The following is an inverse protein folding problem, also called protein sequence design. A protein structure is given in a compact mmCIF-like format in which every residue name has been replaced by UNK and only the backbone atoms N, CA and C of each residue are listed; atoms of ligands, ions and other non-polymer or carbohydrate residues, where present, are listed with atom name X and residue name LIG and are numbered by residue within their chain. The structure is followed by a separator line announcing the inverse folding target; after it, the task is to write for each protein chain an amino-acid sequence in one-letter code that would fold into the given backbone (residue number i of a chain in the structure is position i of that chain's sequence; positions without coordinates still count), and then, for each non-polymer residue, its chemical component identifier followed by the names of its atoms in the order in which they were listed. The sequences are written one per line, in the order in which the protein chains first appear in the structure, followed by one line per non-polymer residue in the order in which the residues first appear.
data_IF_124671100547
#
_entry.id   IF_124671100547
#
_cell.length_a   1.000
_cell.length_b   1.000
_cell.length_c   1.000
_cell.angle_alpha   90.00
_cell.angle_beta   90.00
_cell.angle_gamma   90.00
#
_symmetry.space_group_name_H-M   'P 1'
#
loop_
_entity.id
_entity.type
_entity.pdbx_description
1 polymer ?
#
# COMPACT_ATOMS: atom_id res chain seq x y z
N UNK A 1 2.49 2.87 -3.86
CA UNK A 1 1.60 3.23 -4.76
C UNK A 1 1.82 3.92 -5.85
N UNK A 2 1.07 3.44 -6.99
CA UNK A 2 1.45 3.48 -8.48
C UNK A 2 0.35 2.86 -9.19
N UNK A 3 -0.10 1.70 -9.35
CA UNK A 3 -1.23 1.03 -9.66
C UNK A 3 -1.02 0.57 -11.14
N UNK A 4 -2.23 1.86 -11.90
CA UNK A 4 -2.20 1.83 -12.96
C UNK A 4 -1.49 3.20 -14.10
N UNK A 5 -0.65 3.76 -13.53
CA UNK A 5 0.18 4.31 -13.68
C UNK A 5 1.02 3.87 -14.62
N UNK A 6 1.78 5.00 -15.69
CA UNK A 6 2.76 4.49 -17.29
C UNK A 6 3.57 5.71 -16.96
N UNK A 7 4.79 4.65 -17.00
CA UNK A 7 6.03 5.64 -17.42
C UNK A 7 6.30 5.78 -18.78
N UNK A 8 6.30 7.17 -19.69
CA UNK A 8 7.00 7.14 -20.91
C UNK A 8 8.40 7.11 -20.96
N UNK A 9 8.90 6.97 -22.03
CA UNK A 9 10.47 6.99 -22.97
C UNK A 9 11.55 7.79 -22.42
N UNK A 10 10.84 9.29 -22.21
CA UNK A 10 11.24 10.26 -21.00
C UNK A 10 11.06 10.14 -19.52
N UNK A 11 10.75 9.32 -18.76
CA UNK A 11 10.38 9.00 -17.42
C UNK A 11 9.56 9.58 -16.85
N UNK A 12 8.80 10.59 -17.94
CA UNK A 12 7.54 11.18 -17.36
C UNK A 12 6.27 10.10 -16.99
N UNK A 13 5.23 10.26 -16.06
CA UNK A 13 4.63 9.12 -15.01
C UNK A 13 3.00 10.04 -15.57
N UNK A 14 2.21 9.42 -16.24
CA UNK A 14 0.54 9.32 -16.20
C UNK A 14 0.28 8.67 -15.03
N UNK A 15 -1.42 9.16 -14.84
CA UNK A 15 -2.01 8.23 -14.25
C UNK A 15 -3.39 8.61 -14.49
N UNK A 16 -4.10 7.15 -14.69
CA UNK A 16 -5.85 7.25 -14.90
C UNK A 16 -6.49 8.28 -14.17
N UNK A 17 -6.32 8.99 -13.40
CA UNK A 17 -7.16 10.13 -12.61
C UNK A 17 -6.26 11.27 -13.04
N UNK A 18 -5.91 11.47 -13.71
CA UNK A 18 -4.86 12.98 -14.06
C UNK A 18 -3.67 13.15 -12.98
N UNK A 19 -3.22 14.97 -12.94
CA UNK A 19 -2.61 14.90 -12.51
C UNK A 19 -2.12 14.58 -10.79
N UNK A 20 -3.95 15.22 -10.39
CA UNK A 20 -3.68 14.87 -8.92
C UNK A 20 -3.61 13.36 -8.60
N UNK A 21 -3.94 12.38 -8.99
CA UNK A 21 -3.55 11.06 -8.54
C UNK A 21 -2.47 11.11 -8.97
N UNK A 22 -1.60 11.13 -9.65
CA UNK A 22 0.16 11.44 -9.60
C UNK A 22 1.00 12.13 -8.53
N UNK A 23 0.30 13.09 -8.60
CA UNK A 23 0.66 13.86 -7.22
C UNK A 23 0.71 12.68 -5.79
N UNK A 24 -0.89 12.31 -5.59
CA UNK A 24 -0.93 12.13 -4.36
C UNK A 24 0.32 10.58 -4.45
N UNK A 25 -0.12 9.84 -5.40
CA UNK A 25 0.86 8.78 -5.42
C UNK A 25 2.20 9.07 -5.12
N UNK A 26 2.68 10.37 -5.33
CA UNK A 26 3.99 10.31 -4.89
C UNK A 26 4.38 11.06 -3.62
N UNK A 27 3.38 11.86 -3.22
CA UNK A 27 2.89 12.43 -1.87
C UNK A 27 2.94 11.19 -0.87
N UNK A 28 2.22 10.00 -1.24
CA UNK A 28 2.60 8.47 -0.21
C UNK A 28 3.41 7.98 -0.36
N UNK A 29 4.38 8.00 -1.44
CA UNK A 29 5.89 7.45 -1.71
C UNK A 29 7.01 7.90 -0.63
N UNK A 30 6.62 9.11 -0.84
CA UNK A 30 7.42 10.40 0.09
C UNK A 30 6.85 9.93 1.33
N UNK A 31 5.58 9.54 2.00
CA UNK A 31 5.38 9.46 3.30
C UNK A 31 5.87 8.20 3.73
N UNK A 32 6.15 6.74 2.90
CA UNK A 32 6.35 5.58 3.43
C UNK A 32 8.17 5.80 3.33
N UNK A 33 8.69 6.60 2.45
CA UNK A 33 10.15 6.64 2.85
C UNK A 33 10.54 7.54 4.29
N UNK A 34 10.08 8.65 4.54
CA UNK A 34 10.01 9.75 5.35
C UNK A 34 9.58 9.22 6.92
N UNK A 35 8.36 7.88 6.92
CA UNK A 35 7.98 7.53 7.97
C UNK A 35 8.24 6.01 7.73
N UNK A 36 9.33 5.45 8.47
CA UNK A 36 9.41 3.91 8.38
C UNK A 36 8.58 3.31 9.24
N UNK A 37 8.20 3.88 10.23
CA UNK A 37 6.80 3.33 11.45
C UNK A 37 5.64 2.87 10.01
N UNK A 38 5.47 1.77 10.09
CA UNK A 38 4.44 0.91 9.46
C UNK A 38 3.09 1.78 9.94
N UNK A 39 3.22 2.27 10.92
CA UNK A 39 1.31 2.50 11.34
C UNK A 39 1.77 4.15 11.80
N UNK A 40 2.42 4.75 11.16
CA UNK A 40 2.73 6.35 11.01
C UNK A 40 2.10 6.30 9.68
N UNK A 41 2.95 6.20 8.32
CA UNK A 41 2.54 5.96 7.65
C UNK A 41 1.65 5.33 6.58
N UNK A 42 0.97 4.57 7.33
CA UNK A 42 -0.26 4.00 7.10
C UNK A 42 -1.32 4.54 7.65
N UNK A 43 -1.12 5.12 8.79
CA UNK A 43 -2.22 6.35 9.18
C UNK A 43 -2.59 7.30 8.35
N UNK A 44 -1.11 7.92 7.87
CA UNK A 44 -1.33 8.89 6.67
C UNK A 44 -2.23 8.74 5.89
N UNK A 45 -1.34 7.77 4.89
CA UNK A 45 -2.37 7.14 4.04
C UNK A 45 -3.74 6.71 3.76
N UNK A 46 -4.18 5.94 4.73
CA UNK A 46 -5.39 6.29 5.08
C UNK A 46 -6.33 7.36 5.33
N UNK A 47 -5.94 8.41 5.92
CA UNK A 47 -6.77 9.82 6.13
C UNK A 47 -6.84 10.30 4.71
N UNK A 48 -5.32 10.23 3.95
CA UNK A 48 -5.13 10.78 2.87
C UNK A 48 -6.70 9.92 1.78
N UNK A 49 -6.65 8.76 1.99
CA UNK A 49 -7.54 7.67 1.47
C UNK A 49 -9.13 8.10 1.66
N UNK A 50 -9.03 8.70 2.69
CA UNK A 50 -10.26 9.02 3.31
C UNK A 50 -10.83 10.55 2.57
N UNK A 51 -10.66 11.65 2.88
CA UNK A 51 -10.08 12.66 1.86
C UNK A 51 -10.19 12.78 0.38
N UNK A 52 -9.81 11.52 -0.50
CA UNK A 52 -10.12 11.08 -1.68
C UNK A 52 -11.36 10.81 -1.98
N UNK A 53 -11.76 9.80 -1.41
CA UNK A 53 -13.24 9.12 -1.27
C UNK A 53 -14.28 10.62 -0.83
N UNK A 54 -14.27 11.59 -0.18
CA UNK A 54 -15.23 12.30 -0.14
C UNK A 54 -14.46 13.96 -1.26
N UNK A 55 -14.03 13.14 -2.19
CA UNK A 55 -13.96 14.41 -3.27
C UNK A 55 -13.00 15.47 -2.48
N UNK A 56 -12.22 15.45 -1.59
CA UNK A 56 -11.26 16.58 -1.18
C UNK A 56 -10.02 16.62 -0.94
N UNK A 57 -9.70 15.72 -2.65
CA UNK A 57 -8.06 15.37 -2.21
C UNK A 57 -7.04 16.34 -2.39
N UNK A 58 -7.47 17.77 -2.61
CA UNK A 58 -6.60 18.66 -2.46
C UNK A 58 -6.45 19.13 -0.71
N UNK A 59 -6.80 18.54 0.45
CA UNK A 59 -6.73 18.73 1.62
C UNK A 59 -5.85 17.84 2.30
N UNK A 60 -5.32 17.22 1.45
CA UNK A 60 -4.34 15.99 1.95
C UNK A 60 -3.03 16.25 3.26
N UNK A 61 -2.72 17.55 2.97
CA UNK A 61 -1.83 18.04 3.91
C UNK A 61 -2.19 18.26 5.63
N UNK A 62 -3.78 18.37 5.62
CA UNK A 62 -4.66 18.53 6.86
C UNK A 62 -4.45 16.85 7.66
N UNK A 63 -4.35 16.08 6.70
CA UNK A 63 -3.57 14.37 7.19
C UNK A 63 -2.03 14.87 7.96
N UNK A 64 -1.52 15.63 7.81
CA UNK A 64 -0.08 15.61 8.61
C UNK A 64 -0.23 16.19 9.77
N UNK A 65 -1.01 17.20 9.73
CA UNK A 65 -1.45 18.32 10.82
C UNK A 65 -2.34 17.45 11.84
N UNK A 66 -3.47 16.37 11.33
CA UNK A 66 -3.68 15.50 12.17
C UNK A 66 -3.66 14.85 12.88
N UNK A 67 -1.72 14.20 12.81
CA UNK A 67 -1.15 13.07 13.21
C UNK A 67 -0.47 13.64 13.78
N UNK A 68 0.30 15.24 13.79
CA UNK A 68 1.23 15.64 14.55
C UNK A 68 2.29 15.20 13.96
N UNK A 69 2.92 15.37 12.90
CA UNK A 69 3.80 14.86 12.11
C UNK A 69 4.42 16.44 11.52
N UNK A 70 6.18 16.02 11.75
CA UNK A 70 6.63 17.01 10.75
C UNK A 70 6.56 16.86 9.04
N UNK A 71 5.67 18.01 8.40
CA UNK A 71 5.81 18.41 6.66
C UNK A 71 6.84 18.14 6.45
N UNK A 72 8.12 18.48 6.73
CA UNK A 72 9.11 18.86 6.01
C UNK A 72 9.43 17.60 5.32
N UNK A 73 10.10 16.77 5.88
CA UNK A 73 10.02 15.24 4.99
C UNK A 73 9.31 14.98 3.31
N UNK A 74 8.46 15.06 4.00
CA UNK A 74 7.33 14.92 2.64
C UNK A 74 7.69 15.65 1.73
N UNK A 75 7.46 17.30 2.16
CA UNK A 75 6.90 18.00 1.46
C UNK A 75 8.82 18.08 0.74
N UNK A 76 9.69 18.22 1.02
CA UNK A 76 11.24 18.69 0.23
C UNK A 76 10.99 17.13 -0.94
N UNK A 77 10.82 15.94 -0.46
CA UNK A 77 10.91 14.53 -0.95
C UNK A 77 9.67 14.58 -2.53
N UNK A 78 8.59 15.39 -2.04
CA UNK A 78 7.66 15.47 -3.39
C UNK A 78 8.14 16.58 -4.62
N UNK A 79 8.41 17.69 -3.74
CA UNK A 79 8.95 18.83 -4.95
C UNK A 79 10.51 18.59 -5.20
N UNK A 80 11.05 17.46 -4.71
CA UNK A 80 12.31 17.08 -5.37
C UNK A 80 12.18 15.82 -6.26
N UNK A 81 13.64 15.69 -6.68
CA UNK A 81 13.54 14.50 -7.47
C UNK A 81 13.80 13.11 -6.70
N UNK A 82 13.88 13.58 -5.40
CA UNK A 82 13.66 12.08 -4.85
C UNK A 82 12.13 11.62 -4.48
N UNK A 83 10.96 12.01 -4.81
CA UNK A 83 10.03 11.79 -4.90
C UNK A 83 9.43 11.30 -6.28
N UNK A 84 10.06 11.64 -7.18
CA UNK A 84 10.24 11.19 -8.93
C UNK A 84 10.90 9.63 -8.50
N UNK A 85 12.14 9.51 -8.31
CA UNK A 85 12.61 8.37 -8.09
C UNK A 85 12.19 7.14 -7.56
N UNK A 86 11.32 7.57 -6.30
CA UNK A 86 10.58 6.71 -6.04
C UNK A 86 9.29 6.22 -6.25
N UNK A 87 8.53 7.02 -7.02
CA UNK A 87 7.36 6.83 -8.03
C UNK A 87 7.68 6.10 -9.14
N UNK A 88 9.24 5.92 -9.70
CA UNK A 88 9.89 4.79 -10.67
C UNK A 88 10.29 3.37 -10.35
N UNK A 89 10.57 3.48 -9.02
CA UNK A 89 11.18 2.26 -8.20
C UNK A 89 9.58 1.83 -8.10
N UNK A 90 8.24 2.46 -7.44
CA UNK A 90 7.13 1.69 -7.35
C UNK A 90 6.66 1.10 -8.51
N UNK A 91 6.66 1.95 -9.98
CA UNK A 91 6.40 1.59 -11.32
C UNK A 91 7.19 -0.01 -12.00
N UNK A 92 8.55 0.17 -10.83
CA UNK A 92 9.42 -1.25 -11.80
C UNK A 92 8.87 -1.86 -10.46
N UNK A 93 8.48 -2.10 -9.46
CA UNK A 93 7.93 -3.03 -8.56
C UNK A 93 6.33 -3.65 -8.93
N UNK A 94 5.45 -2.55 -9.43
CA UNK A 94 4.09 -2.95 -10.15
C UNK A 94 4.41 -4.07 -11.09
N UNK A 95 5.35 -3.48 -12.05
CA UNK A 95 5.54 -4.26 -13.19
C UNK A 95 6.24 -5.57 -13.19
N UNK A 96 6.81 -5.59 -12.29
CA UNK A 96 7.69 -6.99 -11.95
C UNK A 96 6.73 -8.14 -11.06
N UNK A 97 5.15 -7.73 -11.04
CA UNK A 97 4.18 -8.76 -10.38
C UNK A 97 3.96 -9.88 -11.49
N UNK A 98 3.78 -11.12 -10.58
CA UNK A 98 3.89 -12.63 -11.34
C UNK A 98 2.63 -13.08 -10.79
N UNK A 99 1.55 -13.11 -11.14
CA UNK A 99 1.06 -12.70 -13.02
C UNK A 99 0.99 -11.08 -12.58
N UNK A 100 1.33 -10.37 -13.90
CA UNK A 100 0.83 -8.79 -14.21
C UNK A 100 -0.56 -8.65 -13.49
N UNK A 101 0.02 -7.43 -12.59
CA UNK A 101 -1.80 -7.24 -12.22
C UNK A 101 -2.64 -6.96 -13.08
N UNK A 102 -4.12 -7.26 -13.52
CA UNK A 102 -5.10 -6.95 -14.16
C UNK A 102 -5.93 -5.79 -14.13
N UNK A 103 -6.01 -5.32 -12.50
CA UNK A 103 -6.50 -4.32 -12.23
C UNK A 103 -6.22 -3.98 -10.91
N UNK A 104 -6.42 -2.89 -10.34
CA UNK A 104 -6.05 -2.58 -8.84
C UNK A 104 -7.56 -2.44 -8.10
N UNK A 105 -7.59 -2.32 -6.57
CA UNK A 105 -6.59 -3.13 -5.95
C UNK A 105 -6.10 -4.39 -6.44
N UNK A 106 -4.44 -4.40 -6.35
CA UNK A 106 -4.21 -5.47 -6.76
C UNK A 106 -3.14 -6.14 -5.34
N UNK A 107 -4.01 -7.39 -4.55
CA UNK A 107 -3.55 -7.91 -3.42
C UNK A 107 -2.88 -8.89 -3.51
N UNK A 108 -2.03 -9.21 -2.46
CA UNK A 108 -0.59 -10.59 -2.58
C UNK A 108 -0.35 -10.97 -1.50
N UNK A 109 -1.20 -12.20 -1.18
CA UNK A 109 -0.52 -13.03 0.26
C UNK A 109 0.57 -13.59 0.38
N UNK A 110 1.37 -13.86 0.96
CA UNK A 110 1.98 -15.02 0.46
C UNK A 110 2.62 -15.51 -1.04
N UNK A 111 2.68 -14.33 -1.80
CA UNK A 111 3.42 -14.45 -3.55
C UNK A 111 2.00 -15.16 -4.35
N UNK A 112 0.94 -15.11 -3.66
CA UNK A 112 -0.37 -15.67 -4.33
C UNK A 112 -1.54 -14.25 -4.73
N UNK A 113 -1.89 -13.58 -5.79
CA UNK A 113 -2.53 -12.49 -6.44
C UNK A 113 -3.88 -13.18 -5.49
N UNK A 114 -4.85 -12.20 -5.20
CA UNK A 114 -6.08 -12.96 -4.57
C UNK A 114 -7.24 -12.36 -5.77
N UNK A 115 -6.97 -11.93 -6.64
CA UNK A 115 -7.99 -11.45 -7.41
C UNK A 115 -9.15 -10.66 -7.22
N UNK A 116 -10.40 -11.31 -7.76
CA UNK A 116 -11.52 -11.22 -6.85
C UNK A 116 -11.74 -10.68 -5.79
N UNK A 117 -11.39 -11.85 -4.65
CA UNK A 117 -11.24 -12.17 -3.67
C UNK A 117 -10.65 -11.05 -2.57
N UNK A 118 -9.85 -10.13 -3.15
CA UNK A 118 -9.08 -9.23 -2.48
C UNK A 118 -9.44 -8.21 -0.97
N UNK A 119 -10.96 -8.61 -1.32
CA UNK A 119 -11.78 -8.27 0.07
C UNK A 119 -11.36 -9.09 1.25
N UNK A 120 -11.27 -10.33 1.46
CA UNK A 120 -11.29 -11.45 2.34
C UNK A 120 -9.58 -11.69 2.42
N UNK A 121 -8.81 -10.36 2.31
CA UNK A 121 -7.56 -10.79 2.35
C UNK A 121 -7.32 -11.47 4.08
N UNK A 122 -7.83 -10.90 4.89
CA UNK A 122 -8.03 -11.74 6.32
C UNK A 122 -7.54 -13.12 6.09
N UNK A 123 -8.70 -13.62 5.64
CA UNK A 123 -8.75 -15.26 5.71
C UNK A 123 -7.21 -15.62 5.14
N UNK A 124 -6.92 -14.70 3.84
CA UNK A 124 -6.00 -15.77 3.56
C UNK A 124 -4.75 -15.28 4.16
N UNK A 125 -4.29 -13.73 5.09
CA UNK A 125 -3.62 -14.10 5.81
C UNK A 125 -3.52 -15.04 7.33
N UNK A 126 -4.68 -15.30 7.57
CA UNK A 126 -4.87 -16.16 8.75
C UNK A 126 -4.52 -18.01 8.20
N UNK A 127 -4.57 -18.05 6.95
CA UNK A 127 -4.38 -19.55 6.42
C UNK A 127 -2.70 -19.39 5.78
N UNK A 128 -2.08 -18.26 5.98
CA UNK A 128 -1.10 -18.21 5.05
C UNK A 128 0.62 -18.09 6.81
N UNK A 129 -0.30 -17.64 7.80
CA UNK A 129 -0.10 -17.67 8.92
C UNK A 129 0.59 -18.97 9.88
N UNK A 130 1.61 -19.33 9.55
CA UNK A 130 2.49 -20.54 10.29
C UNK A 130 2.76 -20.53 11.93
N UNK A 131 2.65 -18.62 12.41
CA UNK A 131 3.04 -19.31 13.82
C UNK A 131 2.46 -19.59 14.54
N UNK A 132 2.83 -20.20 15.96
CA UNK A 132 2.34 -20.61 17.05
C UNK A 132 2.32 -20.00 18.51
N UNK A 133 1.05 -19.27 19.13
CA UNK A 133 -0.34 -19.85 18.77
C UNK A 133 -1.21 -19.02 17.75
N UNK A 134 -2.01 -19.32 17.55
CA UNK A 134 -2.90 -18.78 16.66
C UNK A 134 -3.09 -17.69 17.10
N UNK A 135 -3.32 -16.17 15.92
CA UNK A 135 -3.47 -15.41 16.36
C UNK A 135 -5.48 -15.23 16.45
N UNK A 136 -5.46 -14.61 17.57
CA UNK A 136 -7.12 -14.45 18.03
C UNK A 136 -7.95 -14.36 17.09
N UNK A 137 -7.39 -12.90 16.10
CA UNK A 137 -7.82 -12.66 14.77
C UNK A 137 -8.52 -13.69 13.59
N UNK A 138 -7.19 -14.82 13.77
CA UNK A 138 -7.86 -15.96 12.74
C UNK A 138 -8.67 -16.97 13.37
N UNK A 139 -8.84 -16.90 14.77
CA UNK A 139 -9.50 -17.72 15.62
C UNK A 139 -10.78 -17.59 15.72
N UNK A 140 -11.38 -16.13 15.39
CA UNK A 140 -12.27 -15.77 15.38
C UNK A 140 -13.40 -15.82 13.89
N UNK A 141 -12.02 -16.29 12.78
CA UNK A 141 -12.35 -16.32 11.25
C UNK A 141 -13.31 -18.41 11.16
N UNK A 142 -13.21 -18.94 12.61
CA UNK A 142 -13.01 -20.26 11.95
C UNK A 142 -12.33 -20.92 12.16
N UNK A 143 -11.12 -20.35 11.83
CA UNK A 143 -9.99 -21.25 11.06
C UNK A 143 -9.01 -21.81 12.50
N UNK A 144 -9.39 -23.02 11.99
CA UNK A 144 -8.13 -24.19 13.01
C UNK A 144 -6.49 -23.82 13.04
N UNK A 145 -5.97 -23.75 14.37
CA UNK A 145 -4.42 -24.19 14.10
C UNK A 145 -4.24 -25.74 13.24
N UNK A 146 -3.59 -25.45 12.14
CA UNK A 146 -3.24 -26.43 11.80
C UNK A 146 -1.74 -27.30 12.30
N UNK A 147 -2.24 -28.16 13.76
CA UNK A 147 -1.81 -28.79 14.09
C UNK A 147 -0.65 -29.66 13.95
N UNK A 148 -0.48 -30.13 12.38
CA UNK A 148 0.45 -31.28 11.87
C UNK A 148 1.73 -30.88 11.41
N UNK A 149 2.40 -29.78 12.42
CA UNK A 149 3.83 -29.80 12.61
C UNK A 149 4.84 -30.50 13.16
N UNK A 150 3.79 -31.16 14.60
CA UNK A 150 4.19 -32.55 15.33
C UNK A 150 3.60 -33.70 14.67
N UNK A 151 4.29 -34.31 13.80
CA UNK A 151 3.47 -35.34 13.67
C UNK A 151 3.03 -36.72 14.94
N UNK A 152 2.16 -37.71 14.40
CA UNK A 152 1.97 -38.21 15.87
C UNK A 152 2.97 -38.71 17.05
N UNK A 153 2.90 -38.81 17.93
CA UNK A 153 3.87 -39.21 18.86
C UNK A 153 3.76 -40.80 18.97
#
# INVERSE_FOLDING_TARGET
PYGNAKVNAHGAITCQHGPEECLLNTVEACAIDAWPDVKVHLGFIYCVSDLVMKNKHREWESCIQKQGLDPRPVTECYKGERGHNLSLEYGKQTAALVPPHQFVPWVVVDGKPLYNDYGNFKAYVCKAYKGYPLLEACRSLGLEADNNVYGPL
#
